data_IF_265964091437
#
_entry.id   IF_265964091437
#
_cell.length_a   1.000
_cell.length_b   1.000
_cell.length_c   1.000
_cell.angle_alpha   90.00
_cell.angle_beta   90.00
_cell.angle_gamma   90.00
#
_symmetry.space_group_name_H-M   'P 1'
#
loop_
_entity.id
_entity.type
_entity.pdbx_description
1 polymer ?
#
# COMPACT_ATOMS: atom_id res chain seq x y z
N UNK A 1 -11.47 13.93 -0.27
CA UNK A 1 -11.78 14.01 -1.85
C UNK A 1 -11.48 14.39 -2.87
N UNK A 2 -11.42 13.44 -3.92
CA UNK A 2 -10.81 13.60 -5.39
C UNK A 2 -11.26 14.97 -5.76
N UNK A 3 -10.17 16.05 -6.83
CA UNK A 3 -10.48 17.14 -7.50
C UNK A 3 -11.44 16.89 -8.49
N UNK A 4 -11.90 17.96 -9.00
CA UNK A 4 -12.77 17.67 -10.28
C UNK A 4 -12.50 16.88 -11.92
N UNK A 5 -10.89 17.92 -12.10
CA UNK A 5 -10.59 17.41 -12.65
C UNK A 5 -9.37 15.89 -12.62
N UNK A 6 -9.36 15.50 -11.27
CA UNK A 6 -9.29 13.93 -11.18
C UNK A 6 -10.19 13.18 -11.47
N UNK A 7 -11.39 13.61 -11.14
CA UNK A 7 -12.65 12.90 -11.32
C UNK A 7 -13.61 12.30 -12.59
N UNK A 8 -12.63 13.18 -13.60
CA UNK A 8 -13.19 13.37 -15.18
C UNK A 8 -11.97 12.39 -16.01
N UNK A 9 -10.71 12.05 -15.40
CA UNK A 9 -9.81 11.18 -15.66
C UNK A 9 -10.34 9.81 -15.71
N UNK A 10 -10.78 9.73 -14.26
CA UNK A 10 -11.12 8.09 -13.67
C UNK A 10 -12.39 7.76 -14.44
N UNK A 11 -12.39 6.14 -14.44
CA UNK A 11 -11.09 5.56 -14.58
C UNK A 11 -10.40 5.60 -15.63
N UNK A 12 -9.52 5.74 -15.90
CA UNK A 12 -8.21 5.24 -17.35
C UNK A 12 -8.53 4.54 -17.67
N UNK A 13 -8.82 3.68 -19.60
CA UNK A 13 -9.54 3.01 -19.86
C UNK A 13 -8.64 2.83 -20.85
N UNK A 14 -8.37 1.14 -21.83
CA UNK A 14 -7.99 1.22 -22.59
C UNK A 14 -8.67 1.25 -23.79
N UNK A 15 -8.54 0.88 -25.06
CA UNK A 15 -8.80 0.67 -26.27
C UNK A 15 -10.22 0.03 -26.58
N UNK A 16 -10.42 -0.95 -25.35
CA UNK A 16 -11.45 -1.46 -25.49
C UNK A 16 -12.70 -1.34 -24.55
N UNK A 17 -12.02 -0.54 -23.97
CA UNK A 17 -12.71 0.64 -23.01
C UNK A 17 -12.99 -0.05 -21.54
N UNK A 18 -11.90 -0.87 -21.79
CA UNK A 18 -11.68 -1.82 -19.77
C UNK A 18 -11.02 -0.87 -19.13
N UNK A 19 -11.65 -0.70 -18.30
CA UNK A 19 -10.99 0.31 -16.79
C UNK A 19 -9.48 -0.33 -16.85
N UNK A 20 -8.44 0.06 -16.52
CA UNK A 20 -7.09 -0.33 -16.75
C UNK A 20 -6.62 0.46 -15.17
N UNK A 21 -6.99 1.66 -15.23
CA UNK A 21 -5.73 2.08 -14.09
C UNK A 21 -7.30 2.76 -13.29
N UNK A 22 -7.72 2.20 -11.58
CA UNK A 22 -8.52 3.59 -10.76
C UNK A 22 -7.81 4.10 -10.50
N UNK A 23 -8.41 5.17 -9.02
CA UNK A 23 -8.22 5.62 -7.78
C UNK A 23 -8.97 5.49 -6.49
N UNK A 24 -8.33 4.77 -5.59
CA UNK A 24 -8.87 4.03 -4.36
C UNK A 24 -8.46 4.55 -3.60
N UNK A 25 -8.88 4.64 -1.95
CA UNK A 25 -8.66 4.90 -0.56
C UNK A 25 -7.80 3.63 -0.34
N UNK A 26 -6.79 3.61 0.28
CA UNK A 26 -5.72 2.11 0.23
C UNK A 26 -5.40 2.48 1.54
N UNK A 27 -4.61 1.22 1.99
CA UNK A 27 -3.66 1.37 3.27
C UNK A 27 -2.36 -0.46 2.73
N UNK A 28 -1.34 0.25 3.10
CA UNK A 28 -0.09 -1.20 2.65
C UNK A 28 0.45 -0.79 3.75
N UNK A 29 0.62 -2.16 4.71
CA UNK A 29 1.83 -2.38 5.61
C UNK A 29 2.83 -3.22 5.22
N UNK A 30 4.22 -2.45 5.94
CA UNK A 30 5.11 -3.88 5.54
C UNK A 30 5.27 -4.51 6.98
N UNK A 31 5.69 -5.49 7.21
CA UNK A 31 6.45 -6.18 8.10
C UNK A 31 7.06 -7.32 8.38
N UNK A 32 8.01 -7.62 9.42
CA UNK A 32 8.79 -8.47 9.12
C UNK A 32 8.13 -9.88 9.48
N UNK A 33 9.05 -10.87 9.51
CA UNK A 33 8.59 -12.18 9.80
C UNK A 33 7.53 -13.11 9.77
N UNK A 34 7.11 -12.93 7.91
CA UNK A 34 6.13 -13.34 7.45
C UNK A 34 5.75 -14.94 7.33
N UNK A 35 6.95 -16.04 8.01
CA UNK A 35 6.95 -16.83 7.96
C UNK A 35 6.79 -17.49 9.74
N UNK A 36 6.54 -16.79 10.56
CA UNK A 36 5.78 -17.15 12.04
C UNK A 36 4.21 -17.23 11.83
N UNK A 37 4.07 -17.90 12.62
CA UNK A 37 2.50 -18.95 12.88
C UNK A 37 1.88 -17.83 12.94
N UNK A 38 2.23 -16.93 14.18
CA UNK A 38 1.16 -16.12 15.01
C UNK A 38 0.79 -14.82 13.63
N UNK A 39 1.94 -14.44 12.69
CA UNK A 39 2.32 -13.46 11.76
C UNK A 39 1.21 -13.55 10.45
N UNK A 40 1.02 -15.07 10.45
CA UNK A 40 0.31 -15.72 9.51
C UNK A 40 -0.92 -15.85 9.83
N UNK A 41 -1.44 -15.96 11.09
CA UNK A 41 -2.50 -16.01 12.06
C UNK A 41 -3.46 -14.51 11.97
N UNK A 42 -2.34 -13.33 12.03
CA UNK A 42 -2.55 -11.88 11.85
C UNK A 42 -3.35 -11.55 10.64
N UNK A 43 -2.55 -12.06 9.56
CA UNK A 43 -3.20 -11.87 8.36
C UNK A 43 -4.33 -12.57 8.08
N UNK A 44 -4.29 -13.55 8.46
CA UNK A 44 -5.54 -14.40 8.41
C UNK A 44 -7.03 -13.60 9.26
N UNK A 45 -6.45 -13.00 10.23
CA UNK A 45 -7.57 -12.32 10.70
C UNK A 45 -7.94 -10.47 9.91
N UNK A 46 -6.70 -10.33 9.58
CA UNK A 46 -7.25 -9.00 8.39
C UNK A 46 -7.99 -9.33 7.59
N UNK A 47 -7.48 -10.58 6.41
CA UNK A 47 -8.65 -11.33 5.89
C UNK A 47 -9.96 -11.35 5.81
N UNK A 48 -10.33 -11.95 6.94
CA UNK A 48 -11.30 -11.94 7.37
C UNK A 48 -12.02 -10.80 7.66
N UNK A 49 -11.29 -10.01 8.07
CA UNK A 49 -12.35 -8.95 8.48
C UNK A 49 -12.29 -7.84 7.33
N UNK A 50 -11.64 -8.08 6.36
CA UNK A 50 -11.47 -7.39 4.73
C UNK A 50 -12.94 -8.24 3.96
N UNK A 51 -12.76 -9.73 4.07
CA UNK A 51 -13.90 -10.48 3.29
C UNK A 51 -15.55 -10.17 4.37
N UNK A 52 -15.44 -10.29 5.18
CA UNK A 52 -16.39 -9.93 6.28
C UNK A 52 -17.50 -8.51 5.59
N UNK A 53 -16.57 -7.53 5.01
CA UNK A 53 -17.09 -6.59 4.66
C UNK A 53 -17.39 -6.49 2.55
N UNK A 54 -16.46 -7.13 1.74
CA UNK A 54 -16.48 -7.21 0.61
C UNK A 54 -16.73 -8.60 -0.22
N UNK A 55 -17.29 -9.48 0.86
CA UNK A 55 -17.04 -11.30 -0.25
C UNK A 55 -17.98 -10.96 -1.18
N UNK A 56 -19.26 -10.04 -1.20
CA UNK A 56 -20.19 -10.04 -1.93
C UNK A 56 -19.87 -9.11 -3.25
N UNK A 57 -18.71 -8.86 -3.45
CA UNK A 57 -18.18 -7.82 -4.27
C UNK A 57 -16.68 -8.51 -5.17
N UNK A 58 -16.71 -9.74 -4.40
CA UNK A 58 -15.32 -10.77 -4.98
C UNK A 58 -15.49 -11.59 -5.76
N UNK A 59 -15.09 -11.56 -7.06
CA UNK A 59 -15.29 -12.49 -8.17
C UNK A 59 -14.05 -13.65 -8.33
N UNK A 60 -12.81 -12.81 -7.64
CA UNK A 60 -11.79 -13.54 -8.39
C UNK A 60 -10.60 -13.88 -7.06
N UNK A 61 -9.43 -14.97 -7.16
CA UNK A 61 -8.62 -14.60 -6.20
C UNK A 61 -7.09 -15.86 -6.58
N UNK A 62 -6.40 -15.54 -5.56
CA UNK A 62 -5.10 -16.51 -5.86
C UNK A 62 -4.72 -16.86 -4.63
N UNK A 63 -4.55 -18.27 -4.19
CA UNK A 63 -3.72 -18.38 -2.65
C UNK A 63 -2.20 -19.31 -3.46
N UNK A 64 -1.74 -19.01 -2.66
CA UNK A 64 -0.27 -19.03 -3.50
C UNK A 64 0.22 -19.26 -4.98
N UNK A 65 0.76 -19.99 -5.74
CA UNK A 65 1.22 -20.03 -6.55
C UNK A 65 0.37 -20.45 -8.00
N UNK A 66 -0.37 -19.61 -8.56
CA UNK A 66 -1.47 -20.00 -9.20
C UNK A 66 -1.79 -19.46 -10.46
N UNK A 67 -3.16 -19.45 -11.20
CA UNK A 67 -3.84 -18.30 -11.98
C UNK A 67 -4.93 -18.14 -11.13
N UNK A 68 -5.46 -16.96 -11.33
CA UNK A 68 -6.81 -16.74 -10.54
C UNK A 68 -7.83 -17.22 -11.38
N UNK A 69 -8.72 -18.19 -10.21
CA UNK A 69 -9.80 -18.50 -9.75
C UNK A 69 -11.30 -17.94 -9.52
N UNK A 70 -12.14 -18.84 -9.87
CA UNK A 70 -13.27 -17.83 -9.24
C UNK A 70 -13.53 -17.80 -7.83
N UNK A 71 -13.79 -16.40 -7.34
CA UNK A 71 -13.89 -16.73 -5.42
C UNK A 71 -14.86 -17.89 -5.20
N UNK A 72 -15.97 -17.68 -5.73
CA UNK A 72 -16.79 -18.76 -5.61
C UNK A 72 -16.19 -20.62 -5.13
N UNK A 73 -15.39 -20.36 -5.88
CA UNK A 73 -14.58 -22.12 -5.48
C UNK A 73 -13.83 -21.98 -4.80
N UNK A 74 -13.61 -21.22 -3.85
CA UNK A 74 -12.43 -21.08 -2.30
C UNK A 74 -13.74 -21.40 -1.35
N UNK A 75 -13.21 -22.49 -0.70
CA UNK A 75 -14.04 -22.56 1.03
C UNK A 75 -14.45 -21.28 1.84
N UNK A 76 -15.08 -21.18 2.74
CA UNK A 76 -15.68 -20.00 3.28
C UNK A 76 -13.91 -19.75 3.92
N UNK A 77 -12.71 -20.58 4.63
CA UNK A 77 -12.07 -20.39 5.56
C UNK A 77 -10.50 -20.61 4.82
N UNK A 78 -10.50 -20.62 3.02
CA UNK A 78 -9.79 -20.65 2.47
C UNK A 78 -8.02 -19.74 2.24
N UNK A 79 -8.18 -18.72 3.05
CA UNK A 79 -7.26 -17.69 3.52
C UNK A 79 -6.64 -19.05 4.39
N UNK A 80 -7.40 -18.82 5.73
CA UNK A 80 -6.72 -19.66 6.95
C UNK A 80 -6.46 -21.13 6.71
N UNK A 81 -6.73 -21.76 6.03
CA UNK A 81 -6.60 -23.07 5.09
C UNK A 81 -5.51 -23.68 4.86
N UNK A 82 -5.07 -22.44 3.74
CA UNK A 82 -3.60 -21.70 3.22
C UNK A 82 -2.60 -22.06 3.61
N UNK A 83 -2.72 -20.90 4.55
CA UNK A 83 -1.37 -20.22 5.51
C UNK A 83 -1.55 -21.09 6.70
N UNK A 84 -2.08 -21.62 7.15
CA UNK A 84 -1.92 -23.15 8.08
C UNK A 84 -1.23 -24.35 7.50
N UNK A 85 -1.04 -24.61 6.11
CA UNK A 85 -0.87 -25.36 5.38
C UNK A 85 0.80 -25.22 4.93
N UNK A 86 0.97 -23.71 4.65
CA UNK A 86 1.70 -23.34 3.88
C UNK A 86 3.04 -23.87 4.44
N UNK A 87 4.12 -24.39 3.69
CA UNK A 87 5.51 -24.98 3.99
C UNK A 87 6.67 -23.01 3.70
N UNK A 88 7.02 -23.10 4.83
CA UNK A 88 8.06 -21.43 4.68
C UNK A 88 9.50 -21.71 5.23
N UNK A 89 10.10 -22.98 5.25
CA UNK A 89 10.50 -23.17 5.85
C UNK A 89 12.09 -22.65 5.47
N UNK A 90 11.81 -22.74 3.87
CA UNK A 90 13.14 -22.70 2.62
C UNK A 90 12.81 -21.46 1.58
N UNK A 91 12.98 -21.21 0.70
CA UNK A 91 12.91 -20.18 -0.19
C UNK A 91 11.43 -19.85 -0.38
N UNK A 92 10.60 -20.79 -0.43
CA UNK A 92 9.05 -20.79 -0.17
C UNK A 92 8.32 -19.90 0.41
N UNK A 93 8.00 -18.51 0.06
CA UNK A 93 6.74 -17.99 0.72
C UNK A 93 5.37 -18.11 0.42
N UNK A 94 4.71 -17.49 1.17
CA UNK A 94 3.18 -17.29 0.91
C UNK A 94 2.76 -15.99 0.63
N UNK A 95 1.22 -16.50 -1.10
CA UNK A 95 1.09 -14.59 -1.40
C UNK A 95 -0.32 -15.27 -1.22
N UNK A 96 -1.56 -14.14 -1.01
CA UNK A 96 -3.22 -14.03 -1.38
C UNK A 96 -3.08 -12.90 -1.89
N UNK A 97 -4.47 -13.06 -3.18
CA UNK A 97 -4.58 -11.90 -3.99
C UNK A 97 -6.17 -12.46 -3.49
N UNK A 98 -7.33 -11.59 -3.47
CA UNK A 98 -8.63 -10.77 -3.40
C UNK A 98 -8.97 -10.10 -4.12
N UNK A 99 -9.57 -10.09 -5.52
CA UNK A 99 -10.08 -9.09 -6.06
C UNK A 99 -11.74 -8.97 -6.69
N UNK A 100 -11.99 -7.95 -6.69
CA UNK A 100 -13.68 -7.62 -7.41
C UNK A 100 -13.87 -7.69 -8.79
N UNK A 101 -12.99 -7.33 -9.55
CA UNK A 101 -13.11 -7.02 -11.29
C UNK A 101 -11.82 -8.23 -11.71
N UNK A 102 -12.04 -8.82 -13.04
CA UNK A 102 -11.24 -9.52 -14.05
C UNK A 102 -9.86 -9.25 -13.57
N UNK A 103 -9.22 -9.89 -14.16
CA UNK A 103 -7.60 -9.95 -13.54
C UNK A 103 -7.29 -9.08 -14.43
N UNK A 104 -7.50 -8.83 -15.44
CA UNK A 104 -7.19 -7.39 -16.29
C UNK A 104 -7.49 -6.22 -16.45
N UNK A 105 -8.16 -6.26 -15.65
CA UNK A 105 -9.29 -4.99 -14.93
C UNK A 105 -8.89 -4.55 -13.77
N UNK A 106 -8.37 -3.00 -13.34
CA UNK A 106 -8.06 -2.40 -12.46
C UNK A 106 -9.52 -2.71 -11.36
N UNK A 107 -9.19 -3.46 -10.19
CA UNK A 107 -10.36 -3.83 -9.18
C UNK A 107 -10.61 -2.51 -8.42
N UNK A 108 -11.65 -2.29 -7.84
CA UNK A 108 -12.73 -1.31 -7.38
C UNK A 108 -12.33 -2.06 -5.38
N UNK A 109 -12.41 -3.10 -5.50
CA UNK A 109 -11.69 -3.29 -4.29
C UNK A 109 -11.29 -4.55 -3.73
N UNK A 110 -10.21 -5.06 -3.63
CA UNK A 110 -9.27 -5.92 -3.39
C UNK A 110 -8.01 -6.07 -2.09
N UNK A 111 -7.23 -7.12 -1.71
CA UNK A 111 -6.63 -7.27 -0.58
C UNK A 111 -5.35 -8.51 -1.30
N UNK A 112 -4.07 -7.90 -0.88
CA UNK A 112 -3.12 -8.65 -1.30
C UNK A 112 -1.77 -8.77 -0.37
N UNK A 113 -1.80 -10.18 -0.11
CA UNK A 113 -0.85 -9.94 0.97
C UNK A 113 0.26 -11.15 0.68
N UNK A 114 1.62 -11.07 1.25
CA UNK A 114 2.76 -11.82 0.46
C UNK A 114 3.94 -11.97 1.68
N UNK A 115 4.02 -13.04 2.28
CA UNK A 115 5.06 -13.22 3.27
C UNK A 115 6.50 -13.91 2.87
N UNK A 116 6.91 -13.23 3.50
CA UNK A 116 8.47 -13.96 3.17
C UNK A 116 8.49 -15.44 3.77
N UNK A 117 9.36 -16.61 3.19
CA UNK A 117 9.76 -17.50 4.15
C UNK A 117 11.03 -17.66 4.92
N UNK A 118 11.24 -18.27 6.10
CA UNK A 118 12.08 -18.22 6.55
C UNK A 118 13.69 -17.94 6.43
N UNK A 119 14.26 -18.55 5.36
CA UNK A 119 15.25 -17.94 4.37
C UNK A 119 14.90 -16.76 4.22
N UNK A 120 14.06 -16.26 3.72
CA UNK A 120 14.24 -14.39 3.07
C UNK A 120 14.24 -13.80 4.41
N UNK A 121 13.29 -13.91 5.65
CA UNK A 121 13.61 -13.51 6.28
C UNK A 121 15.05 -13.01 7.34
N UNK A 122 15.61 -14.45 7.37
CA UNK A 122 16.68 -14.59 8.25
C UNK A 122 18.32 -14.31 7.34
N UNK A 123 18.03 -14.24 6.33
CA UNK A 123 19.48 -14.20 5.39
C UNK A 123 19.03 -13.10 4.59
N UNK A 124 18.22 -12.56 4.09
CA UNK A 124 17.54 -11.27 3.55
C UNK A 124 17.47 -9.83 4.23
N UNK A 125 16.63 -10.53 5.37
CA UNK A 125 15.82 -9.14 5.74
C UNK A 125 14.76 -8.81 5.40
N UNK A 126 13.96 -9.11 4.44
CA UNK A 126 13.10 -9.02 3.10
C UNK A 126 11.51 -8.77 4.26
N UNK A 127 11.09 -7.75 4.26
CA UNK A 127 9.97 -7.12 4.85
C UNK A 127 8.80 -8.64 3.79
N UNK A 128 7.80 -8.67 4.76
CA UNK A 128 6.77 -9.30 4.22
C UNK A 128 5.54 -7.63 3.69
N UNK A 129 4.72 -8.30 3.40
CA UNK A 129 3.59 -7.37 3.10
C UNK A 129 2.39 -7.88 3.28
N UNK A 130 1.15 -6.47 2.95
CA UNK A 130 -0.24 -6.50 3.59
C UNK A 130 -0.65 -5.14 2.93
N UNK A 131 -1.30 -5.46 1.39
CA UNK A 131 -1.83 -3.82 0.96
C UNK A 131 -3.45 -4.16 0.44
N UNK A 132 -4.50 -3.35 1.25
CA UNK A 132 -6.21 -3.04 0.85
C UNK A 132 -6.07 -2.17 0.50
N UNK A 133 -7.44 -1.96 -0.80
CA UNK A 133 -7.83 -1.12 -1.48
C UNK A 133 -9.48 -1.46 -1.92
N UNK A 134 -10.30 0.00 -1.38
CA UNK A 134 -11.46 -0.26 -1.13
C UNK A 134 -12.75 0.82 -2.37
N UNK A 135 -13.83 0.51 -2.72
CA UNK A 135 -14.48 1.34 -3.39
C UNK A 135 -14.84 2.88 -2.77
N UNK A 136 -14.90 4.03 -3.35
CA UNK A 136 -14.11 5.34 -3.29
C UNK A 136 -15.31 5.53 -2.07
N UNK A 137 -16.42 5.08 -2.63
CA UNK A 137 -17.82 5.46 -1.73
C UNK A 137 -18.53 4.34 -0.55
N UNK A 138 -17.49 3.42 -0.30
CA UNK A 138 -17.68 2.22 0.38
C UNK A 138 -17.31 2.82 1.72
N UNK A 139 -17.83 2.06 3.24
CA UNK A 139 -17.88 2.10 4.12
C UNK A 139 -16.31 2.26 5.02
N UNK A 140 -15.30 1.76 4.10
CA UNK A 140 -13.63 1.96 4.26
C UNK A 140 -13.10 2.44 3.48
N UNK A 141 -13.97 3.50 2.81
CA UNK A 141 -13.67 4.92 1.73
C UNK A 141 -13.43 5.90 2.96
N UNK A 142 -14.42 5.97 4.24
CA UNK A 142 -14.16 6.85 4.83
C UNK A 142 -13.11 7.11 5.93
N UNK A 143 -12.48 8.42 5.76
CA UNK A 143 -11.32 8.68 6.59
C UNK A 143 -10.98 8.28 8.41
N UNK A 144 -12.11 8.42 8.52
CA UNK A 144 -12.30 7.60 10.15
C UNK A 144 -12.55 6.33 9.97
N UNK A 145 -13.14 5.78 9.36
CA UNK A 145 -13.40 4.39 9.53
C UNK A 145 -12.12 3.71 9.01
N UNK A 146 -11.09 4.25 7.78
CA UNK A 146 -9.74 3.59 7.37
C UNK A 146 -8.79 3.60 8.58
N UNK A 147 -8.65 5.17 9.56
CA UNK A 147 -7.76 5.12 10.07
C UNK A 147 -8.25 4.15 11.43
N UNK A 148 -9.46 3.87 11.90
CA UNK A 148 -9.91 3.01 12.38
C UNK A 148 -9.44 1.78 12.35
N UNK A 149 -9.67 1.04 10.92
CA UNK A 149 -8.97 -0.22 10.52
C UNK A 149 -7.95 -0.18 10.32
N UNK A 150 -7.14 0.79 10.58
CA UNK A 150 -5.42 0.86 9.68
C UNK A 150 -4.96 0.55 11.14
N UNK A 151 -5.29 1.17 12.34
CA UNK A 151 -4.98 1.10 14.17
C UNK A 151 -5.09 -0.99 14.63
N UNK A 152 -6.31 -1.16 13.98
CA UNK A 152 -6.70 -2.58 14.28
C UNK A 152 -5.82 -3.24 13.74
N UNK A 153 -5.52 -3.45 12.32
CA UNK A 153 -4.58 -4.00 11.90
C UNK A 153 -3.08 -3.82 12.49
N UNK A 154 -2.39 -2.16 12.75
CA UNK A 154 -1.07 -1.80 13.11
C UNK A 154 -1.12 -2.76 14.52
N UNK A 155 -1.80 -2.83 15.43
CA UNK A 155 -2.08 -3.46 16.70
C UNK A 155 -1.62 -5.02 16.68
N UNK A 156 -2.60 -5.89 15.44
CA UNK A 156 -2.00 -7.17 15.11
C UNK A 156 -0.70 -7.38 14.54
N UNK A 157 -0.36 -6.86 13.49
CA UNK A 157 0.73 -6.89 12.62
C UNK A 157 2.24 -6.35 12.97
N UNK A 158 1.70 -5.34 13.93
CA UNK A 158 2.95 -4.40 14.61
C UNK A 158 4.01 -4.53 13.45
N UNK A 159 3.52 -3.47 12.24
CA UNK A 159 4.26 -2.81 10.92
C UNK A 159 5.01 -2.56 11.16
N UNK A 160 6.34 -2.66 10.57
CA UNK A 160 7.79 -2.09 10.65
C UNK A 160 7.72 -0.60 10.08
N UNK A 161 6.75 -0.66 9.07
CA UNK A 161 6.78 0.50 8.44
C UNK A 161 4.64 0.94 7.59
N UNK A 162 4.30 1.57 6.89
CA UNK A 162 3.60 1.58 6.36
C UNK A 162 2.80 3.06 5.96
N UNK A 163 1.93 2.90 5.00
CA UNK A 163 1.09 4.28 4.22
C UNK A 163 -0.68 3.48 4.66
N UNK A 164 -1.39 4.89 4.31
CA UNK A 164 -2.68 4.71 3.90
C UNK A 164 -3.00 6.12 3.32
N UNK A 165 -4.15 6.23 2.08
CA UNK A 165 -4.28 7.39 1.37
C UNK A 165 -4.97 6.96 -0.06
N UNK A 166 -4.75 7.96 -0.59
CA UNK A 166 -5.14 7.74 -2.09
C UNK A 166 -4.16 6.87 -2.96
N UNK A 167 -4.40 5.86 -3.81
CA UNK A 167 -3.57 5.29 -4.64
C UNK A 167 -4.02 5.27 -5.98
N UNK A 168 -3.15 4.65 -6.75
CA UNK A 168 -2.92 4.32 -7.67
C UNK A 168 -3.26 2.55 -7.92
N UNK A 169 -4.67 2.28 -8.52
CA UNK A 169 -5.12 0.82 -8.41
C UNK A 169 -4.71 0.38 -10.30
N UNK A 170 -4.01 -0.48 -10.44
CA UNK A 170 -3.39 -1.68 -11.28
C UNK A 170 -4.50 -2.53 -11.56
N UNK A 171 -4.50 -3.09 -12.98
CA UNK A 171 -4.84 -4.39 -13.36
C UNK A 171 -3.98 -5.73 -12.19
N UNK A 172 -4.48 -6.14 -12.02
CA UNK A 172 -4.07 -7.02 -11.41
C UNK A 172 -2.73 -7.93 -12.17
N UNK A 173 -3.43 -8.71 -13.44
CA UNK A 173 -2.37 -8.87 -14.29
C UNK A 173 -1.55 -7.94 -14.52
N UNK A 174 -0.19 -8.39 -14.41
CA UNK A 174 0.96 -7.94 -14.66
C UNK A 174 1.33 -7.35 -15.85
N UNK A 175 0.83 -7.88 -17.00
CA UNK A 175 1.02 -7.56 -18.12
C UNK A 175 0.15 -6.87 -18.64
N UNK A 176 -0.87 -6.38 -18.30
CA UNK A 176 -1.73 -5.57 -18.91
C UNK A 176 -1.25 -4.31 -18.16
N UNK A 177 -0.95 -4.66 -16.64
CA UNK A 177 -0.80 -3.53 -16.01
C UNK A 177 0.48 -2.42 -16.18
N UNK A 178 1.98 -3.56 -16.90
CA UNK A 178 3.02 -2.99 -17.51
C UNK A 178 2.61 -2.09 -18.76
N UNK A 179 1.41 -2.40 -19.88
CA UNK A 179 1.15 -1.34 -20.04
C UNK A 179 0.38 -0.21 -20.31
N UNK A 180 0.13 0.00 -18.59
CA UNK A 180 -0.22 1.34 -18.24
C UNK A 180 0.63 1.86 -17.30
N UNK A 181 1.78 1.45 -17.24
CA UNK A 181 2.99 2.80 -16.82
C UNK A 181 3.11 4.01 -16.85
N UNK A 182 2.73 4.34 -18.44
CA UNK A 182 3.32 5.89 -18.53
C UNK A 182 2.22 6.85 -18.15
N UNK A 183 0.49 5.66 -17.88
CA UNK A 183 -0.46 6.63 -17.61
C UNK A 183 -0.44 6.94 -16.05
N UNK A 184 0.20 5.97 -15.55
CA UNK A 184 0.32 5.76 -13.92
C UNK A 184 1.34 7.19 -13.54
N UNK A 185 2.38 6.64 -14.36
CA UNK A 185 4.05 7.92 -14.45
C UNK A 185 2.75 9.04 -14.93
N UNK A 186 2.43 9.78 -15.61
CA UNK A 186 1.34 10.99 -15.67
C UNK A 186 0.96 11.51 -14.92
N UNK A 187 0.18 10.64 -14.12
CA UNK A 187 -1.21 10.85 -13.26
C UNK A 187 -0.47 11.19 -11.45
N UNK A 188 0.74 10.28 -11.53
CA UNK A 188 1.80 10.80 -10.34
C UNK A 188 1.85 12.17 -10.25
N UNK A 189 2.47 12.35 -11.53
CA UNK A 189 3.52 13.87 -11.99
C UNK A 189 2.49 14.95 -11.57
N UNK A 190 1.12 14.45 -11.86
CA UNK A 190 0.07 15.94 -12.26
C UNK A 190 -0.41 15.92 -10.32
N UNK A 191 -0.46 14.26 -9.53
CA UNK A 191 -1.52 14.09 -8.63
C UNK A 191 -0.46 13.79 -7.67
N UNK A 192 0.67 14.63 -6.97
CA UNK A 192 1.85 14.03 -6.06
C UNK A 192 1.00 12.86 -4.71
N UNK A 193 -0.08 13.70 -4.29
CA UNK A 193 -0.49 12.93 -3.29
C UNK A 193 -0.85 11.32 -3.35
N UNK A 194 -1.29 10.83 -4.76
CA UNK A 194 -1.79 9.62 -5.34
C UNK A 194 -0.28 8.58 -4.99
N UNK A 195 -0.53 7.88 -4.36
CA UNK A 195 0.63 7.24 -3.41
C UNK A 195 0.70 5.73 -5.02
N UNK A 196 2.01 5.58 -5.61
CA UNK A 196 2.18 5.04 -6.77
C UNK A 196 2.42 3.54 -6.00
N UNK A 197 1.92 2.35 -5.87
CA UNK A 197 2.50 1.31 -4.93
C UNK A 197 2.66 -0.18 -5.82
N UNK A 198 3.97 -0.55 -5.48
CA UNK A 198 4.14 -1.58 -5.95
C UNK A 198 4.72 -2.54 -4.95
N UNK A 199 4.03 -3.18 -3.60
CA UNK A 199 3.97 -3.71 -2.13
C UNK A 199 5.16 -4.88 -2.42
N UNK A 200 5.19 -5.42 -3.08
CA UNK A 200 6.18 -6.64 -3.51
C UNK A 200 7.65 -6.03 -3.89
N UNK A 201 7.43 -4.84 -4.55
CA UNK A 201 8.94 -4.40 -5.06
C UNK A 201 9.26 -4.24 -3.76
N UNK A 202 8.80 -2.80 -3.01
CA UNK A 202 8.88 -1.75 -1.71
C UNK A 202 9.09 -3.06 -0.89
N UNK A 203 8.62 -4.04 -0.66
CA UNK A 203 8.81 -4.50 0.72
C UNK A 203 10.52 -5.57 0.56
N UNK A 204 11.22 -5.83 -0.53
CA UNK A 204 13.01 -5.69 -1.20
C UNK A 204 13.45 -4.63 -0.88
N UNK A 205 13.13 -3.86 -0.75
CA UNK A 205 13.84 -2.24 -0.86
C UNK A 205 13.59 -1.25 0.02
N UNK A 206 12.56 -1.65 1.04
CA UNK A 206 12.15 -0.36 2.43
C UNK A 206 12.54 -1.51 3.39
N UNK A 207 14.12 -2.07 3.70
CA UNK A 207 14.13 -2.69 5.05
C UNK A 207 15.21 -1.16 5.83
N UNK A 208 15.84 -0.38 4.71
CA UNK A 208 16.85 0.70 5.57
C UNK A 208 15.95 1.96 5.59
N UNK A 209 14.70 2.09 5.09
CA UNK A 209 13.63 3.61 4.91
C UNK A 209 12.39 3.37 4.64
N UNK A 210 11.50 4.29 5.01
CA UNK A 210 10.63 4.18 4.57
C UNK A 210 10.37 4.85 3.11
N UNK A 211 9.32 5.11 2.61
CA UNK A 211 8.87 5.14 1.14
C UNK A 211 9.05 7.16 1.18
N UNK A 212 8.12 7.25 2.48
CA UNK A 212 7.95 8.91 2.61
C UNK A 212 6.40 8.66 3.48
N UNK A 213 6.20 9.75 3.74
CA UNK A 213 4.55 10.19 4.19
C UNK A 213 3.71 10.19 3.25
N UNK A 214 2.88 9.86 3.47
CA UNK A 214 1.36 10.00 3.07
C UNK A 214 -0.22 10.48 4.10
N UNK A 215 -0.84 10.66 3.40
CA UNK A 215 -2.14 10.97 4.51
C UNK A 215 -2.04 10.21 5.61
N UNK A 216 -2.01 8.66 5.98
CA UNK A 216 -1.84 8.01 7.09
C UNK A 216 0.23 7.37 6.79
N UNK A 217 0.69 7.46 7.86
CA UNK A 217 2.09 7.29 7.46
C UNK A 217 2.14 6.67 9.39
N UNK A 218 2.75 4.81 8.96
CA UNK A 218 2.67 4.40 9.69
C UNK A 218 4.41 4.07 10.01
N UNK A 219 4.76 4.23 11.38
CA UNK A 219 5.77 4.04 11.83
C UNK A 219 5.73 3.31 13.11
N UNK A 220 6.98 2.25 12.62
CA UNK A 220 7.63 1.23 14.07
C UNK A 220 8.23 1.71 15.60
N UNK A 221 8.32 1.71 16.68
CA UNK A 221 8.87 2.32 17.11
C UNK A 221 10.67 2.21 16.78
N UNK A 222 11.10 1.37 15.97
CA UNK A 222 12.16 1.62 15.49
C UNK A 222 12.65 3.07 14.56
N UNK A 223 11.79 3.11 14.06
CA UNK A 223 11.88 4.54 13.20
C UNK A 223 11.52 5.67 13.72
N UNK A 224 10.63 5.39 15.03
CA UNK A 224 10.53 6.59 15.87
C UNK A 224 12.11 6.59 16.92
N UNK A 225 12.65 5.99 16.98
CA UNK A 225 13.70 5.67 17.57
C UNK A 225 15.01 6.45 16.97
N UNK A 226 14.51 6.51 15.84
CA UNK A 226 15.29 7.02 14.83
C UNK A 226 15.34 8.86 14.57
N UNK A 227 13.82 9.05 14.26
CA UNK A 227 13.12 10.39 14.18
C UNK A 227 13.72 10.94 15.22
N UNK A 228 13.51 10.44 16.74
CA UNK A 228 13.96 11.39 18.21
C UNK A 228 14.95 11.05 19.19
N UNK A 229 16.04 10.95 17.91
CA UNK A 229 17.60 11.23 18.42
C UNK A 229 17.95 12.51 19.02
N UNK A 230 18.81 12.61 19.81
CA UNK A 230 18.88 13.98 20.74
C UNK A 230 19.21 15.23 19.46
N UNK A 231 19.64 15.03 18.27
CA UNK A 231 19.94 15.32 17.21
C UNK A 231 18.90 16.02 16.20
N UNK A 232 17.71 15.72 16.84
CA UNK A 232 16.48 15.46 16.05
C UNK A 232 15.39 16.85 16.09
N UNK A 233 15.16 17.30 15.52
CA UNK A 233 14.27 18.27 15.61
C UNK A 233 12.43 17.75 15.01
N UNK A 234 11.76 16.64 15.12
CA UNK A 234 10.97 15.72 15.02
C UNK A 234 9.69 16.42 16.02
N UNK A 235 8.98 17.29 15.28
CA UNK A 235 8.04 17.86 15.88
C UNK A 235 6.78 17.53 14.90
N UNK A 236 5.35 17.16 15.12
CA UNK A 236 4.13 17.22 14.16
C UNK A 236 3.13 17.97 15.10
N UNK A 237 3.38 19.34 14.85
CA UNK A 237 2.08 19.70 15.52
C UNK A 237 1.25 19.97 14.80
N UNK A 238 -0.31 20.57 15.09
CA UNK A 238 -1.61 20.26 14.22
C UNK A 238 -1.03 20.93 12.91
N UNK A 239 -1.67 20.58 11.95
CA UNK A 239 -2.96 19.87 11.69
C UNK A 239 -2.49 18.28 11.85
N UNK A 240 -1.22 17.84 12.64
CA UNK A 240 -0.95 16.35 12.39
C UNK A 240 -1.37 15.92 13.62
N UNK A 241 -2.25 14.50 13.41
CA UNK A 241 -2.83 13.77 14.72
C UNK A 241 -1.95 12.79 14.59
N UNK A 242 -1.59 12.45 15.80
CA UNK A 242 -0.65 11.01 16.03
C UNK A 242 -1.03 10.46 17.10
N UNK A 243 -1.59 8.73 16.54
CA UNK A 243 -2.27 7.60 17.16
C UNK A 243 -1.17 6.79 16.95
N UNK A 244 -0.90 6.29 18.36
CA UNK A 244 0.04 5.48 19.03
C UNK A 244 -1.06 4.17 19.16
N UNK A 245 -0.38 2.98 18.96
CA UNK A 245 -1.33 1.44 19.37
C UNK A 245 0.58 0.91 19.45
N UNK A 246 0.18 -0.33 19.66
CA UNK A 246 1.72 -1.51 20.57
C UNK A 246 2.32 -1.74 19.13
N UNK A 247 3.46 -1.06 19.69
CA UNK A 247 4.66 -1.08 18.53
C UNK A 247 4.84 -0.45 17.57
N UNK A 248 4.13 0.98 17.89
CA UNK A 248 4.27 2.07 16.48
C UNK A 248 3.36 3.22 16.77
N UNK A 249 3.33 4.30 16.18
CA UNK A 249 2.41 4.92 15.99
C UNK A 249 2.30 5.07 14.31
N UNK A 250 0.62 5.76 14.23
CA UNK A 250 0.10 6.04 13.17
C UNK A 250 0.09 7.70 13.05
N UNK A 251 0.86 8.40 12.28
CA UNK A 251 0.66 9.67 11.93
C UNK A 251 -0.26 10.36 10.59
N UNK A 252 -1.46 10.95 11.25
CA UNK A 252 -2.47 11.44 10.37
C UNK A 252 -1.98 12.56 9.54
N UNK A 253 -2.10 12.90 8.35
CA UNK A 253 -2.11 14.40 8.14
C UNK A 253 -2.84 14.84 7.75
N UNK A 254 -3.82 15.46 8.66
CA UNK A 254 -5.04 16.74 8.66
C UNK A 254 -6.48 15.13 8.18
N UNK A 255 -7.56 16.25 8.78
CA UNK A 255 -8.45 15.27 8.83
C UNK A 255 -9.36 14.47 7.40
N UNK A 256 -8.45 14.24 6.48
CA UNK A 256 -9.00 13.75 5.25
C UNK A 256 -7.31 13.73 4.29
N UNK A 257 -7.83 12.72 3.25
CA UNK A 257 -6.29 12.88 2.41
C UNK A 257 -7.15 13.80 1.21
N UNK A 258 -5.86 14.77 1.24
CA UNK A 258 -5.73 15.74 -0.19
C UNK A 258 -5.33 15.13 -1.21
N UNK A 259 -5.76 15.15 -2.69
CA UNK A 259 -5.05 15.05 -3.76
C UNK A 259 -5.02 16.55 -4.57
N UNK A 260 -4.01 17.25 -4.49
CA UNK A 260 -4.24 18.47 -5.81
C UNK A 260 -3.74 18.45 -6.44
N UNK A 261 -4.29 18.90 -7.37
CA UNK A 261 -3.84 18.96 -9.09
C UNK A 261 -2.93 20.37 -9.11
N UNK A 262 -1.96 19.61 -9.70
CA UNK A 262 -0.17 20.65 -9.60
C UNK A 262 -0.63 21.37 -10.88
N UNK A 263 -1.46 21.08 -12.31
CA UNK A 263 -1.15 21.97 -13.29
C UNK A 263 -2.54 23.00 -13.02
N UNK A 264 -3.34 22.99 -12.13
CA UNK A 264 -4.18 23.92 -11.50
C UNK A 264 -3.37 24.89 -10.63
N UNK A 265 -2.52 24.48 -10.32
CA UNK A 265 -1.66 25.60 -9.27
C UNK A 265 -2.03 25.05 -7.72
N UNK A 266 -2.76 23.90 -8.42
CA UNK A 266 -2.81 23.72 -6.50
C UNK A 266 -1.68 23.11 -5.60
N UNK A 267 -1.76 22.61 -4.39
CA UNK A 267 -0.57 22.40 -3.80
C UNK A 267 -1.12 21.54 -2.12
N UNK A 268 -0.65 21.15 -1.59
CA UNK A 268 -0.49 20.17 -0.25
C UNK A 268 0.64 20.32 0.39
N UNK A 269 0.76 21.57 1.45
CA UNK A 269 1.38 21.96 2.08
C UNK A 269 2.03 21.27 3.36
N UNK A 270 0.66 20.23 3.55
CA UNK A 270 0.92 19.44 4.49
C UNK A 270 1.73 18.23 4.51
N UNK A 271 2.02 17.70 3.50
CA UNK A 271 2.44 16.94 2.59
C UNK A 271 4.19 17.10 2.69
N UNK A 272 4.61 18.15 2.36
CA UNK A 272 5.69 18.39 2.16
C UNK A 272 5.88 18.92 3.86
N UNK A 273 5.36 19.54 4.80
CA UNK A 273 5.60 19.66 5.91
C UNK A 273 6.20 18.32 6.56
N UNK A 274 5.29 17.14 6.50
CA UNK A 274 5.37 15.71 7.21
C UNK A 274 6.53 15.14 5.93
N UNK A 275 7.22 15.43 4.53
CA UNK A 275 8.29 14.93 4.11
C UNK A 275 9.31 15.22 4.86
N UNK A 276 9.32 16.72 5.14
CA UNK A 276 10.49 17.13 5.46
C UNK A 276 10.78 16.75 7.22
N UNK A 277 9.71 16.42 8.25
CA UNK A 277 10.10 15.47 9.28
C UNK A 277 10.41 14.39 9.09
N UNK A 278 9.87 13.77 8.18
CA UNK A 278 10.39 11.86 7.98
C UNK A 278 11.60 12.40 6.95
N UNK A 279 11.95 13.15 6.89
CA UNK A 279 13.30 13.15 5.71
C UNK A 279 14.53 12.25 6.33
N UNK A 280 14.73 12.21 7.71
CA UNK A 280 16.09 11.82 8.20
C UNK A 280 16.09 9.73 7.65
N UNK A 281 14.71 9.24 7.92
CA UNK A 281 14.62 8.05 7.77
C UNK A 281 13.86 7.56 6.62
N UNK A 282 13.71 8.28 5.65
CA UNK A 282 12.98 8.08 4.14
C UNK A 282 14.31 7.72 3.12
N UNK A 283 13.93 6.18 2.38
CA UNK A 283 14.70 6.19 1.61
C UNK A 283 15.44 7.04 0.68
N UNK A 284 16.48 7.44 0.18
CA UNK A 284 17.19 7.86 -1.13
C UNK A 284 17.38 7.15 -2.19
N UNK A 285 17.15 5.71 -1.81
CA UNK A 285 17.72 5.13 -3.25
C UNK A 285 16.14 3.65 -3.05
N UNK A 286 16.11 3.55 -4.51
CA UNK A 286 15.04 2.28 -4.46
C UNK A 286 15.10 2.19 -6.45
N UNK A 287 15.02 1.07 -6.69
CA UNK A 287 14.85 0.39 -7.78
C UNK A 287 13.87 0.56 -8.73
N UNK A 288 13.82 0.85 -10.14
CA UNK A 288 12.64 0.92 -11.19
C UNK A 288 11.67 -0.19 -10.26
N UNK A 289 10.00 0.56 -9.99
CA UNK A 289 9.11 -0.40 -9.62
C UNK A 289 8.68 -0.73 -11.21
N UNK A 290 9.07 -0.58 -12.39
CA UNK A 290 8.00 -0.80 -13.26
C UNK A 290 8.85 -1.73 -14.20
N UNK A 291 8.56 -2.13 -15.25
CA UNK A 291 8.91 -2.76 -16.19
C UNK A 291 10.17 -1.74 -17.17
N UNK A 292 10.56 -2.33 -18.42
CA UNK A 292 11.46 -1.59 -19.09
C UNK A 292 10.90 -0.45 -19.95
N UNK A 293 9.86 -0.58 -19.77
CA UNK A 293 8.21 0.21 -20.72
C UNK A 293 7.70 1.48 -19.97
N UNK A 294 7.98 1.29 -18.67
CA UNK A 294 7.22 2.48 -17.80
C UNK A 294 8.52 3.66 -17.37
N UNK A 295 8.16 5.01 -16.86
CA UNK A 295 8.91 6.14 -16.98
C UNK A 295 9.30 5.80 -15.59
N UNK A 296 8.51 5.39 -14.25
CA UNK A 296 9.34 5.20 -12.97
C UNK A 296 10.80 4.25 -12.84
N UNK A 297 11.78 4.52 -14.02
CA UNK A 297 13.11 4.28 -13.98
C UNK A 297 13.54 4.40 -12.66
N UNK A 298 14.62 4.18 -12.45
CA UNK A 298 15.48 4.50 -11.25
C UNK A 298 15.14 6.22 -10.30
N UNK A 299 16.02 6.82 -11.39
CA UNK A 299 15.95 8.18 -11.35
C UNK A 299 14.66 8.78 -11.07
N UNK A 300 13.76 8.54 -11.65
CA UNK A 300 12.22 9.10 -11.13
C UNK A 300 11.43 8.66 -10.89
N UNK A 301 11.85 7.41 -10.29
CA UNK A 301 11.21 6.83 -8.85
C UNK A 301 11.68 7.83 -7.90
N UNK A 302 13.31 7.63 -7.45
CA UNK A 302 13.94 8.39 -6.21
C UNK A 302 12.95 9.49 -6.36
N UNK A 303 13.12 10.64 -7.61
CA UNK A 303 12.52 12.09 -7.86
C UNK A 303 11.11 11.99 -7.15
N UNK A 304 10.22 10.39 -7.34
CA UNK A 304 8.94 10.61 -6.79
C UNK A 304 8.47 10.30 -5.31
N UNK A 305 9.66 9.94 -5.09
CA UNK A 305 10.39 9.74 -3.37
C UNK A 305 10.43 11.02 -2.55
N UNK A 306 11.35 11.77 -3.06
CA UNK A 306 11.56 13.24 -2.92
C UNK A 306 10.64 13.93 -3.62
N UNK A 307 9.64 14.23 -3.83
CA UNK A 307 8.77 14.69 -4.53
C UNK A 307 7.49 16.19 -4.05
N UNK A 308 7.62 15.77 -2.54
CA UNK A 308 7.12 16.85 -1.90
C UNK A 308 8.71 17.62 -1.10
N UNK A 309 9.86 17.38 -1.41
CA UNK A 309 11.22 18.20 -0.67
C UNK A 309 11.33 19.75 -1.40
N UNK A 310 10.65 19.82 -2.23
CA UNK A 310 10.64 21.26 -2.72
C UNK A 310 9.62 22.23 -2.18
#
# INVERSE_FOLDING_TARGET
MLTESLQTMLPIRDSKNNPVIKVCPLLTLYFHNGHLESTRLAVSECANEFLNVFKAQLHWGILGVGKPQAFNTFPEQATRQYLDSVDVTDDDGWQIYWHSDEPEHASDCGFQASGCSQQQSEELGHLSYLSVHFPLHSALGDPDALLALALRWCERLKPYHGYGGMGIIHASDRFVAAQHENEEYALAQRFPALEVDYPLKHALWSREGIKGGNWLTILSESWLGKLQSPDSRFTLPAPFDIHPYPGGIIIRAGQSPIVADRNQGTDTPIYRQLANALKPIRLTTHPAIHTSRGKFNRQAFEEWIERFDG
#
